data_IF_857879383654
#
_entry.id   IF_857879383654
#
_cell.length_a   1.000
_cell.length_b   1.000
_cell.length_c   1.000
_cell.angle_alpha   90.00
_cell.angle_beta   90.00
_cell.angle_gamma   90.00
#
_symmetry.space_group_name_H-M   'P 1'
#
loop_
_entity.id
_entity.type
_entity.pdbx_description
1 polymer ?
#
# COMPACT_ATOMS: atom_id res chain seq x y z
N UNK A 1 35.35 -20.75 -3.20
CA UNK A 1 35.94 -21.76 -3.05
C UNK A 1 36.86 -21.30 -1.84
N UNK A 2 36.66 -21.73 -0.43
CA UNK A 2 36.46 -23.43 0.10
C UNK A 2 35.67 -22.99 1.28
N UNK A 3 34.38 -22.86 1.02
CA UNK A 3 33.45 -22.54 2.48
C UNK A 3 33.56 -24.49 2.99
N UNK A 4 34.04 -24.71 4.08
CA UNK A 4 34.07 -25.34 4.79
C UNK A 4 33.19 -26.45 5.79
N UNK A 5 32.66 -25.91 6.24
CA UNK A 5 31.25 -25.63 6.92
C UNK A 5 30.18 -25.57 6.11
N UNK A 6 28.63 -25.85 6.52
CA UNK A 6 27.51 -26.26 5.86
C UNK A 6 27.16 -24.75 5.87
N UNK A 7 27.54 -24.09 6.79
CA UNK A 7 26.99 -22.61 7.26
C UNK A 7 27.47 -21.49 6.02
N UNK A 8 28.74 -21.82 6.07
CA UNK A 8 29.52 -21.12 5.08
C UNK A 8 29.36 -21.55 3.40
N UNK A 9 28.93 -22.43 3.37
CA UNK A 9 27.93 -23.02 2.00
C UNK A 9 27.02 -22.37 1.49
N UNK A 10 26.02 -22.27 2.64
CA UNK A 10 24.83 -21.78 2.72
C UNK A 10 24.56 -20.31 2.44
N UNK A 11 25.38 -19.87 3.31
CA UNK A 11 25.57 -18.01 3.14
C UNK A 11 26.69 -17.58 1.61
N UNK A 12 27.27 -18.62 1.31
CA UNK A 12 27.54 -18.06 -0.25
C UNK A 12 26.72 -18.28 -1.35
N UNK A 13 25.77 -19.12 -0.86
CA UNK A 13 24.73 -19.52 -1.69
C UNK A 13 23.70 -18.23 -1.76
N UNK A 14 23.20 -17.84 -0.39
CA UNK A 14 22.74 -16.70 -0.33
C UNK A 14 23.07 -15.76 -1.22
N UNK A 15 24.13 -15.19 -0.63
CA UNK A 15 25.34 -13.85 -1.36
C UNK A 15 24.92 -14.26 -3.19
N UNK A 16 25.14 -15.22 -3.19
CA UNK A 16 25.04 -15.93 -4.70
C UNK A 16 23.90 -15.35 -5.53
N UNK A 17 22.41 -16.14 -4.70
CA UNK A 17 20.92 -15.08 -4.84
C UNK A 17 21.11 -13.81 -4.73
N UNK A 18 21.38 -13.31 -4.19
CA UNK A 18 21.55 -11.77 -3.91
C UNK A 18 22.11 -10.83 -4.86
N UNK A 19 23.49 -11.45 -5.45
CA UNK A 19 24.11 -10.82 -6.21
C UNK A 19 23.36 -10.84 -7.48
N UNK A 20 22.77 -12.18 -7.93
CA UNK A 20 22.03 -12.59 -9.37
C UNK A 20 20.55 -11.71 -9.51
N UNK A 21 20.52 -11.72 -8.16
CA UNK A 21 18.80 -10.55 -7.86
C UNK A 21 19.28 -9.20 -8.51
N UNK A 22 20.30 -8.93 -7.89
CA UNK A 22 20.84 -7.44 -8.33
C UNK A 22 21.17 -7.22 -9.52
N UNK A 23 21.75 -8.09 -10.01
CA UNK A 23 21.83 -8.33 -11.66
C UNK A 23 20.31 -8.61 -12.50
N UNK A 24 19.00 -8.59 -11.92
CA UNK A 24 18.32 -9.32 -12.61
C UNK A 24 18.01 -10.28 -13.09
N UNK A 25 19.32 -11.11 -12.93
CA UNK A 25 18.90 -12.55 -13.90
C UNK A 25 18.34 -13.81 -12.73
N UNK A 26 17.08 -13.57 -12.85
CA UNK A 26 16.13 -14.86 -11.95
C UNK A 26 16.86 -16.27 -12.69
N UNK A 27 17.00 -16.31 -13.60
CA UNK A 27 17.67 -17.87 -13.51
C UNK A 27 18.62 -18.33 -13.20
N UNK A 28 19.97 -17.37 -13.05
CA UNK A 28 21.44 -17.57 -12.22
C UNK A 28 20.83 -17.64 -10.80
N UNK A 29 20.31 -16.71 -10.51
CA UNK A 29 19.59 -16.88 -8.98
C UNK A 29 19.09 -17.80 -8.47
N UNK A 30 18.22 -18.72 -9.18
CA UNK A 30 17.28 -19.85 -9.08
C UNK A 30 18.66 -20.97 -9.32
N UNK A 31 19.43 -20.54 -10.20
CA UNK A 31 20.57 -21.85 -10.04
C UNK A 31 21.67 -22.03 -8.71
N UNK A 32 22.08 -20.74 -8.33
CA UNK A 32 22.59 -20.90 -6.86
C UNK A 32 21.88 -21.60 -5.95
N UNK A 33 20.28 -20.77 -5.66
CA UNK A 33 19.30 -21.48 -4.75
C UNK A 33 19.27 -23.19 -4.81
N UNK A 34 19.31 -24.08 -6.20
CA UNK A 34 19.14 -24.74 -6.04
C UNK A 34 20.48 -25.75 -5.62
N UNK A 35 21.85 -24.87 -5.64
CA UNK A 35 22.89 -25.29 -5.25
C UNK A 35 23.20 -25.20 -4.03
N UNK A 36 22.22 -24.45 -3.16
CA UNK A 36 22.17 -24.02 -2.10
C UNK A 36 21.04 -25.32 -1.42
N UNK A 37 20.28 -25.81 -1.49
CA UNK A 37 19.21 -26.10 -1.02
C UNK A 37 20.08 -28.11 -1.43
N UNK A 38 20.85 -28.11 -1.62
CA UNK A 38 21.41 -29.57 -1.82
C UNK A 38 22.83 -29.49 -0.50
N UNK A 39 22.93 -28.58 -0.09
CA UNK A 39 23.79 -28.44 1.48
C UNK A 39 23.15 -28.74 2.77
N UNK A 40 23.32 -30.07 2.87
CA UNK A 40 22.72 -30.24 4.43
C UNK A 40 22.35 -29.45 5.29
N UNK A 41 21.98 -29.29 5.69
CA UNK A 41 20.81 -28.26 6.84
C UNK A 41 20.17 -27.10 6.40
N UNK A 42 20.14 -26.89 4.91
CA UNK A 42 19.53 -25.86 3.91
C UNK A 42 18.36 -25.87 4.52
N UNK A 43 17.61 -26.50 4.62
CA UNK A 43 15.87 -26.34 5.06
C UNK A 43 15.71 -25.77 6.46
N UNK A 44 16.88 -25.60 7.40
CA UNK A 44 17.03 -24.64 8.87
C UNK A 44 17.92 -23.37 8.32
N UNK A 45 17.74 -22.80 7.31
CA UNK A 45 18.36 -21.74 6.70
C UNK A 45 17.91 -20.80 6.34
N UNK A 46 17.06 -19.84 7.33
CA UNK A 46 15.95 -19.00 6.63
C UNK A 46 16.40 -17.75 5.83
N UNK A 47 18.10 -17.59 5.81
CA UNK A 47 17.98 -16.70 4.78
C UNK A 47 18.08 -16.75 3.07
N UNK A 48 18.71 -17.93 2.93
CA UNK A 48 18.61 -18.94 1.93
C UNK A 48 17.40 -19.02 0.90
N UNK A 49 16.40 -18.93 1.69
CA UNK A 49 14.84 -19.34 1.39
C UNK A 49 14.12 -18.02 1.03
N UNK A 50 14.40 -17.00 2.27
CA UNK A 50 14.27 -15.55 2.08
C UNK A 50 14.58 -14.88 0.90
N UNK A 51 15.83 -14.99 0.89
CA UNK A 51 16.67 -14.38 -0.61
C UNK A 51 15.62 -14.54 -2.12
N UNK A 52 15.43 -15.88 -2.22
CA UNK A 52 14.74 -16.72 -3.23
C UNK A 52 13.54 -15.59 -3.38
N UNK A 53 12.58 -16.25 -2.24
CA UNK A 53 11.42 -15.07 -2.34
C UNK A 53 11.84 -13.71 -3.06
N UNK A 54 12.87 -12.90 -2.74
CA UNK A 54 12.56 -11.75 -3.26
C UNK A 54 13.33 -11.80 -4.40
N UNK A 55 13.52 -12.75 -5.35
CA UNK A 55 13.63 -12.91 -6.76
C UNK A 55 12.38 -13.18 -7.24
N UNK A 56 11.86 -13.93 -6.46
CA UNK A 56 10.62 -14.35 -7.28
C UNK A 56 9.02 -12.92 -6.79
N UNK A 57 8.97 -12.26 -5.67
CA UNK A 57 8.10 -11.27 -5.69
C UNK A 57 8.69 -10.03 -6.59
N UNK A 58 10.30 -9.60 -6.78
CA UNK A 58 10.75 -8.99 -7.94
C UNK A 58 10.38 -9.29 -9.28
N UNK A 59 9.96 -10.21 -9.44
CA UNK A 59 9.37 -10.64 -10.78
C UNK A 59 7.97 -10.98 -10.58
N UNK A 60 7.22 -10.37 -10.22
CA UNK A 60 6.15 -10.63 -10.00
C UNK A 60 5.17 -12.04 -9.55
N UNK A 61 6.23 -12.93 -8.99
CA UNK A 61 5.99 -14.73 -9.27
C UNK A 61 5.53 -15.06 -7.80
N UNK A 62 4.16 -14.31 -7.61
CA UNK A 62 3.57 -14.08 -5.59
C UNK A 62 3.57 -15.73 -4.98
N UNK A 63 3.26 -16.48 -6.01
CA UNK A 63 2.72 -17.69 -5.24
C UNK A 63 3.99 -18.36 -4.68
N UNK A 64 5.15 -18.35 -5.95
CA UNK A 64 6.27 -19.11 -5.16
C UNK A 64 7.00 -18.46 -4.19
N UNK A 65 6.79 -16.88 -4.45
CA UNK A 65 7.47 -15.89 -3.49
C UNK A 65 7.06 -15.95 -1.71
N UNK A 66 5.50 -16.39 -2.01
CA UNK A 66 4.88 -16.92 -0.75
C UNK A 66 5.49 -18.65 -0.47
N UNK A 67 5.50 -19.34 -1.55
CA UNK A 67 6.54 -20.72 -0.53
C UNK A 67 7.58 -20.67 -0.13
N UNK A 68 8.73 -20.23 -0.96
CA UNK A 68 9.89 -19.15 -0.56
C UNK A 68 9.85 -18.80 1.09
N UNK A 69 8.55 -17.53 1.15
CA UNK A 69 8.52 -17.37 2.75
C UNK A 69 8.15 -18.13 3.61
N UNK A 70 7.10 -18.96 3.30
CA UNK A 70 6.85 -20.00 4.34
C UNK A 70 7.91 -21.01 4.76
N UNK A 71 8.64 -21.23 3.76
CA UNK A 71 10.28 -22.15 4.22
C UNK A 71 10.95 -21.46 4.88
N UNK A 72 11.31 -19.97 4.39
CA UNK A 72 11.76 -19.54 5.44
C UNK A 72 11.88 -18.90 6.90
N UNK A 73 9.97 -18.77 7.09
CA UNK A 73 9.70 -18.38 8.10
C UNK A 73 9.48 -19.99 9.22
N UNK A 74 9.05 -21.56 8.46
CA UNK A 74 9.37 -22.75 9.06
C UNK A 74 10.68 -22.50 9.76
N UNK A 75 11.88 -22.29 9.14
CA UNK A 75 12.88 -22.34 9.80
C UNK A 75 13.30 -21.70 10.67
N UNK A 76 13.07 -20.17 11.27
CA UNK A 76 13.00 -19.54 12.30
C UNK A 76 11.98 -18.73 12.42
N UNK A 77 10.84 -18.87 12.88
CA UNK A 77 9.66 -18.60 12.79
C UNK A 77 9.63 -17.22 13.80
N UNK A 78 10.42 -17.21 14.92
CA UNK A 78 10.64 -16.45 16.25
C UNK A 78 11.42 -15.25 16.03
N UNK A 79 11.80 -15.14 15.04
CA UNK A 79 13.32 -14.06 14.46
C UNK A 79 13.39 -13.54 13.44
N UNK A 80 12.37 -13.55 12.66
CA UNK A 80 12.28 -13.57 11.42
C UNK A 80 10.79 -12.36 10.80
N UNK A 81 11.43 -11.30 11.23
CA UNK A 81 10.11 -10.21 11.38
C UNK A 81 10.71 -9.63 9.30
N UNK A 82 11.50 -9.80 8.92
CA UNK A 82 11.21 -9.58 7.50
C UNK A 82 11.01 -10.60 6.54
N UNK A 83 10.74 -11.87 6.49
CA UNK A 83 10.19 -12.41 5.82
C UNK A 83 8.37 -12.68 6.40
N UNK A 84 8.23 -11.73 7.46
CA UNK A 84 6.77 -12.01 8.23
C UNK A 84 6.22 -10.82 7.31
N UNK A 85 6.83 -9.71 7.23
CA UNK A 85 6.49 -8.35 6.87
C UNK A 85 6.20 -8.44 4.91
N UNK A 86 7.10 -9.19 4.46
CA UNK A 86 7.02 -9.51 3.42
C UNK A 86 5.83 -10.48 2.83
N UNK A 87 5.77 -11.46 3.80
CA UNK A 87 4.66 -12.51 3.32
C UNK A 87 3.59 -11.49 3.49
N UNK A 88 3.40 -10.16 4.30
CA UNK A 88 2.06 -9.79 4.86
C UNK A 88 1.98 -8.68 3.41
N UNK A 89 2.73 -8.47 2.95
CA UNK A 89 2.78 -7.59 1.62
C UNK A 89 2.62 -8.46 0.81
N UNK A 90 2.96 -9.60 0.33
CA UNK A 90 2.89 -10.23 -0.84
C UNK A 90 1.05 -10.46 -0.85
N UNK A 91 0.39 -10.94 0.11
CA UNK A 91 -0.93 -11.18 0.45
C UNK A 91 -1.42 -10.32 0.41
N UNK A 92 -1.10 -8.84 0.62
CA UNK A 92 -1.77 -7.30 0.89
C UNK A 92 -1.87 -7.53 -1.07
N UNK A 93 -1.08 -7.61 -1.43
CA UNK A 93 -0.74 -7.58 -3.06
C UNK A 93 -1.65 -8.53 -4.08
N UNK A 94 -1.47 -9.71 -3.21
CA UNK A 94 -2.61 -10.83 -3.86
C UNK A 94 -4.27 -10.19 -4.01
N UNK A 95 -4.48 -9.94 -2.88
CA UNK A 95 -5.73 -9.48 -2.32
C UNK A 95 -6.82 -8.03 -3.30
N UNK A 96 -5.43 -7.45 -3.41
CA UNK A 96 -5.77 -6.04 -3.94
C UNK A 96 -6.04 -6.10 -5.88
N UNK A 97 -5.31 -7.46 -6.07
CA UNK A 97 -5.52 -8.07 -7.44
C UNK A 97 -6.25 -8.81 -7.45
N UNK A 98 -6.87 -9.42 -7.13
CA UNK A 98 -8.11 -10.38 -6.39
C UNK A 98 -9.40 -9.56 -7.00
N UNK A 99 -9.78 -8.03 -6.27
CA UNK A 99 -10.64 -7.00 -6.02
C UNK A 99 -10.49 -6.27 -7.33
N UNK A 100 -9.24 -5.57 -7.79
CA UNK A 100 -9.70 -4.43 -8.71
C UNK A 100 -8.99 -4.78 -9.76
N UNK A 101 -8.39 -6.08 -10.26
CA UNK A 101 -7.59 -6.71 -11.32
C UNK A 101 -6.42 -5.29 -11.63
N UNK A 102 -6.66 -4.41 -11.08
CA UNK A 102 -5.98 -3.11 -11.80
C UNK A 102 -3.99 -3.38 -11.33
N UNK A 103 -3.00 -2.80 -12.44
CA UNK A 103 -1.60 -2.70 -11.98
C UNK A 103 -1.31 -2.25 -10.96
N UNK A 104 -2.05 -1.11 -10.13
CA UNK A 104 -1.94 -0.11 -9.22
C UNK A 104 -1.60 -1.15 -7.69
N UNK A 105 -2.10 -1.96 -8.09
CA UNK A 105 -1.57 -3.22 -6.73
C UNK A 105 -0.41 -3.91 -6.59
N UNK A 106 0.55 -3.64 -7.80
CA UNK A 106 2.06 -4.02 -8.47
C UNK A 106 2.70 -2.55 -7.97
N UNK A 107 2.07 -1.63 -7.22
CA UNK A 107 2.94 0.00 -7.22
C UNK A 107 3.46 -0.02 -5.94
N UNK A 108 4.90 0.35 -5.33
CA UNK A 108 5.43 0.34 -4.55
C UNK A 108 4.90 2.02 -3.79
N UNK A 109 4.83 3.12 -5.00
CA UNK A 109 3.54 4.01 -4.21
C UNK A 109 2.52 4.39 -5.40
N UNK A 110 1.64 5.10 -4.92
CA UNK A 110 0.66 5.18 -5.62
C UNK A 110 0.12 6.89 -5.47
N UNK A 111 0.08 7.23 -6.68
CA UNK A 111 -0.01 9.20 -6.95
C UNK A 111 -1.63 9.58 -6.71
N UNK A 112 -1.94 10.92 -6.59
CA UNK A 112 -3.12 11.77 -6.60
C UNK A 112 -4.60 11.42 -7.83
N UNK A 113 -4.03 10.64 -9.03
CA UNK A 113 -4.68 10.58 -10.12
C UNK A 113 -4.68 9.16 -10.03
N UNK A 114 -3.97 8.30 -9.79
CA UNK A 114 -3.99 7.25 -9.88
C UNK A 114 -5.07 6.72 -8.48
N UNK A 115 -4.87 7.86 -7.36
CA UNK A 115 -6.17 7.04 -6.03
C UNK A 115 -7.72 7.68 -7.00
N UNK A 116 -7.85 9.18 -7.79
CA UNK A 116 -9.10 9.55 -8.28
C UNK A 116 -8.99 8.60 -8.97
N UNK A 117 -8.86 7.58 -9.80
CA UNK A 117 -8.81 6.91 -10.96
C UNK A 117 -9.41 5.26 -10.09
N UNK A 118 -8.98 5.14 -8.59
CA UNK A 118 -9.15 3.98 -8.35
C UNK A 118 -10.77 4.09 -7.97
N UNK A 119 -10.76 5.27 -6.98
CA UNK A 119 -12.13 6.00 -6.55
C UNK A 119 -13.21 5.62 -7.40
N UNK A 120 -13.32 6.35 -8.49
CA UNK A 120 -14.35 6.74 -9.64
C UNK A 120 -14.48 5.45 -10.44
N UNK A 121 -13.68 4.64 -10.66
CA UNK A 121 -13.73 3.36 -11.40
C UNK A 121 -13.08 2.31 -11.24
N UNK A 122 -12.26 1.73 -10.40
CA UNK A 122 -11.86 0.75 -9.95
C UNK A 122 -13.33 0.42 -8.78
N UNK A 123 -13.01 1.33 -7.75
CA UNK A 123 -14.52 1.40 -6.65
C UNK A 123 -15.22 1.58 -7.12
N UNK A 124 -15.98 2.43 -7.96
CA UNK A 124 -17.07 3.83 -8.17
C UNK A 124 -17.65 3.57 -6.65
N UNK A 125 -16.86 4.80 -6.09
CA UNK A 125 -17.00 5.18 -4.58
C UNK A 125 -18.27 6.37 -5.00
N UNK A 126 -18.40 7.09 -6.04
CA UNK A 126 -19.13 7.96 -6.41
C UNK A 126 -20.12 7.49 -6.44
N UNK A 127 -20.62 6.53 -6.68
CA UNK A 127 -21.96 5.44 -6.45
C UNK A 127 -22.57 5.93 -4.74
N UNK A 128 -21.29 6.15 -4.05
CA UNK A 128 -21.59 5.81 -2.43
C UNK A 128 -21.87 7.40 -1.85
N UNK A 129 -21.46 8.48 -2.28
CA UNK A 129 -21.11 9.55 -2.41
C UNK A 129 -21.91 10.48 -2.74
N UNK A 130 -22.91 11.24 -1.93
CA UNK A 130 -23.11 12.66 -2.47
C UNK A 130 -22.72 13.22 -2.92
N UNK A 131 -23.06 13.69 -5.15
CA UNK A 131 -22.14 14.86 -5.72
C UNK A 131 -22.98 16.11 -4.81
N UNK A 132 -22.28 16.86 -4.92
CA UNK A 132 -22.13 18.22 -4.87
C UNK A 132 -23.26 19.08 -6.57
N UNK A 133 -24.10 19.75 -6.04
CA UNK A 133 -24.79 20.42 -6.82
C UNK A 133 -24.12 21.55 -7.56
N UNK A 134 -24.05 21.86 -8.67
CA UNK A 134 -23.60 23.32 -9.24
C UNK A 134 -24.18 24.17 -8.33
N UNK A 135 -22.97 25.06 -8.12
CA UNK A 135 -23.38 26.51 -7.22
C UNK A 135 -24.14 27.55 -8.09
N UNK A 136 -23.14 27.23 -9.46
CA UNK A 136 -24.29 28.70 -10.51
C UNK A 136 -24.13 27.90 -12.01
N UNK A 137 -25.35 28.50 -13.14
CA UNK A 137 -25.19 27.92 -13.74
C UNK A 137 -24.26 28.61 -15.31
N UNK A 138 -23.46 27.93 -15.62
CA UNK A 138 -22.19 27.88 -16.35
C UNK A 138 -20.50 27.31 -15.73
N UNK A 139 -20.75 26.61 -14.50
CA UNK A 139 -19.34 26.13 -13.43
C UNK A 139 -19.37 25.28 -14.63
N UNK A 140 -17.87 25.27 -14.76
CA UNK A 140 -17.12 23.70 -15.08
C UNK A 140 -16.71 23.10 -14.04
N UNK A 141 -16.56 22.11 -14.70
CA UNK A 141 -15.61 20.81 -14.20
C UNK A 141 -14.98 20.63 -13.65
N UNK A 142 -13.76 21.71 -14.26
CA UNK A 142 -12.41 21.69 -13.58
C UNK A 142 -12.26 23.02 -12.37
N UNK A 143 -13.36 23.90 -12.34
CA UNK A 143 -13.09 24.52 -11.27
C UNK A 143 -12.11 25.39 -10.85
N UNK A 144 -11.64 25.94 -12.37
CA UNK A 144 -10.00 26.39 -12.11
C UNK A 144 -8.59 25.42 -11.77
N UNK A 145 -9.15 24.21 -12.13
CA UNK A 145 -7.80 23.71 -12.21
C UNK A 145 -7.00 24.03 -12.91
N UNK A 146 -5.47 23.20 -13.43
CA UNK A 146 -4.81 24.15 -14.17
C UNK A 146 -3.45 23.07 -14.52
N UNK A 147 -3.39 22.45 -14.04
CA UNK A 147 -2.33 20.83 -14.05
C UNK A 147 -3.39 19.43 -14.58
N UNK A 148 -4.46 19.29 -14.62
CA UNK A 148 -5.13 18.16 -15.14
C UNK A 148 -4.87 17.64 -16.26
N UNK A 149 -4.98 18.31 -17.04
CA UNK A 149 -5.36 18.38 -18.59
C UNK A 149 -4.45 17.55 -19.05
N UNK A 150 -3.32 17.14 -18.93
CA UNK A 150 -2.01 16.27 -19.30
C UNK A 150 -2.19 14.47 -18.87
N UNK A 151 -3.28 14.70 -17.83
CA UNK A 151 -3.09 13.57 -17.16
C UNK A 151 -3.90 12.60 -17.64
N UNK A 152 -3.13 11.03 -18.25
CA UNK A 152 -4.04 10.05 -18.34
C UNK A 152 -5.54 10.17 -17.62
N UNK A 153 -5.73 10.36 -16.46
CA UNK A 153 -6.64 10.27 -15.37
C UNK A 153 -8.00 11.21 -15.53
N UNK A 154 -7.42 12.76 -16.35
CA UNK A 154 -7.93 13.61 -16.30
C UNK A 154 -9.43 13.86 -16.23
N UNK A 155 -10.25 13.11 -16.70
CA UNK A 155 -11.90 12.64 -15.86
C UNK A 155 -12.14 12.35 -14.81
N UNK A 156 -11.19 11.48 -13.99
CA UNK A 156 -11.60 11.07 -12.70
C UNK A 156 -10.55 12.05 -11.86
N UNK A 157 -9.82 12.82 -12.47
CA UNK A 157 -9.42 14.18 -11.45
C UNK A 157 -10.55 15.13 -11.46
N UNK A 158 -11.05 15.58 -12.34
CA UNK A 158 -12.39 16.43 -12.71
C UNK A 158 -13.64 15.62 -11.66
N UNK A 159 -14.23 14.65 -11.58
CA UNK A 159 -14.86 13.92 -11.18
C UNK A 159 -14.60 14.05 -9.69
N UNK A 160 -13.30 13.53 -9.05
CA UNK A 160 -13.19 13.43 -7.64
C UNK A 160 -12.70 15.03 -7.29
N UNK A 161 -12.30 15.98 -8.32
CA UNK A 161 -12.12 17.21 -7.53
C UNK A 161 -13.57 17.96 -7.12
N UNK A 162 -14.42 18.15 -7.60
CA UNK A 162 -15.53 18.01 -7.70
C UNK A 162 -16.00 17.96 -6.06
N UNK A 163 -16.44 16.82 -5.34
CA UNK A 163 -16.02 17.06 -4.15
C UNK A 163 -15.26 17.23 -2.53
N UNK A 164 -14.68 18.48 -3.74
CA UNK A 164 -14.06 18.92 -2.85
C UNK A 164 -13.65 18.21 -1.65
N UNK A 165 -13.04 17.16 -1.75
CA UNK A 165 -12.33 16.65 -0.49
C UNK A 165 -10.82 17.06 -0.13
N UNK A 166 -10.94 17.47 0.64
CA UNK A 166 -9.30 18.07 1.89
C UNK A 166 -8.28 17.32 1.21
N UNK A 167 -8.33 15.66 1.05
CA UNK A 167 -7.04 15.02 1.01
C UNK A 167 -6.24 15.66 -0.40
N UNK A 168 -7.55 15.71 -1.29
CA UNK A 168 -6.91 16.24 -2.70
C UNK A 168 -6.51 17.57 -2.79
N UNK A 169 -5.86 18.28 -1.35
CA UNK A 169 -5.26 19.43 -1.31
C UNK A 169 -5.11 20.22 -3.03
N UNK A 170 -5.61 21.37 -2.93
CA UNK A 170 -5.44 22.05 -4.24
C UNK A 170 -4.48 23.74 -3.63
N UNK A 171 -3.91 23.52 -4.62
CA UNK A 171 -3.05 24.80 -3.89
C UNK A 171 -2.82 25.86 -5.48
N UNK A 172 -3.20 27.26 -5.80
CA UNK A 172 -2.84 27.82 -7.03
C UNK A 172 -3.96 27.32 -8.03
N UNK A 173 -5.01 26.29 -7.77
CA UNK A 173 -5.30 25.65 -9.35
C UNK A 173 -4.73 24.61 -9.69
N UNK A 174 -3.47 24.02 -9.10
CA UNK A 174 -2.65 22.67 -9.33
C UNK A 174 -3.29 21.51 -8.67
N UNK A 175 -3.74 20.31 -8.95
CA UNK A 175 -4.27 19.17 -8.36
C UNK A 175 -2.77 18.60 -8.27
N UNK A 176 -1.89 18.49 -8.94
CA UNK A 176 -0.47 17.57 -8.43
C UNK A 176 -0.89 16.24 -9.14
N UNK A 177 -0.92 16.32 -10.26
CA UNK A 177 -1.62 14.84 -10.15
C UNK A 177 -0.63 13.54 -10.04
N UNK A 178 0.72 13.90 -10.28
CA UNK A 178 1.79 13.12 -10.30
C UNK A 178 2.50 12.90 -8.63
N UNK A 179 1.87 13.32 -7.67
CA UNK A 179 2.55 13.52 -6.03
C UNK A 179 1.92 12.11 -5.84
N UNK A 180 2.72 11.36 -5.47
CA UNK A 180 2.95 10.44 -4.57
C UNK A 180 1.62 10.62 -3.00
N UNK A 181 1.07 10.07 -2.63
CA UNK A 181 0.40 10.30 -1.67
C UNK A 181 0.55 9.46 -0.46
N UNK A 182 0.90 9.94 0.86
CA UNK A 182 0.96 9.78 1.80
C UNK A 182 -0.39 8.62 2.70
N UNK A 183 0.48 8.02 3.93
CA UNK A 183 -0.66 6.79 4.53
C UNK A 183 -1.94 7.92 5.25
N UNK A 184 -0.79 9.15 5.78
CA UNK A 184 -1.69 10.12 6.62
C UNK A 184 -2.76 10.97 5.09
N UNK A 185 -2.10 11.32 4.49
CA UNK A 185 -3.33 11.83 3.26
C UNK A 185 -4.58 10.61 2.93
N UNK A 186 -3.86 9.26 2.84
CA UNK A 186 -5.45 8.33 2.32
C UNK A 186 -6.60 8.49 3.96
N UNK A 187 -5.46 8.22 5.04
CA UNK A 187 -7.03 8.49 6.09
C UNK A 187 -7.46 9.70 6.11
N UNK A 188 -6.80 10.59 5.68
CA UNK A 188 -7.68 12.07 5.62
C UNK A 188 -8.79 11.95 4.13
N UNK A 189 -8.26 11.13 3.06
CA UNK A 189 -9.74 10.33 1.86
C UNK A 189 -10.54 9.85 2.75
N UNK A 190 -10.24 8.61 3.74
CA UNK A 190 -11.25 7.54 4.11
C UNK A 190 -12.53 8.55 5.09
N UNK A 191 -11.74 9.96 5.88
CA UNK A 191 -12.32 10.71 6.80
C UNK A 191 -13.43 11.35 6.36
N UNK A 192 -12.83 12.51 4.92
CA UNK A 192 -13.60 12.74 4.18
C UNK A 192 -14.59 12.24 3.38
N UNK A 193 -14.42 11.04 2.72
CA UNK A 193 -15.39 9.78 1.97
C UNK A 193 -16.48 9.68 3.51
N UNK A 194 -15.92 9.19 4.88
CA UNK A 194 -17.33 8.79 5.67
C UNK A 194 -17.88 10.09 6.15
N UNK A 195 -17.06 11.65 6.44
CA UNK A 195 -17.76 12.84 6.63
C UNK A 195 -19.42 13.24 5.06
N UNK A 196 -18.66 13.20 4.26
CA UNK A 196 -19.54 13.32 3.33
C UNK A 196 -21.13 11.93 3.03
N UNK A 197 -20.60 11.32 3.40
CA UNK A 197 -21.60 10.38 3.33
C UNK A 197 -22.76 10.08 4.63
N UNK A 198 -22.12 10.23 5.86
CA UNK A 198 -22.20 10.11 7.86
C UNK A 198 -22.81 10.91 8.43
N UNK A 199 -21.70 12.20 7.60
CA UNK A 199 -21.13 13.20 8.95
C UNK A 199 -20.14 12.77 10.14
N UNK A 200 -20.02 11.56 9.69
CA UNK A 200 -18.72 11.11 11.36
C UNK A 200 -17.80 12.25 11.09
N UNK A 201 -17.89 12.46 12.55
CA UNK A 201 -17.10 13.77 13.33
C UNK A 201 -15.64 13.52 13.17
N UNK A 202 -15.39 14.71 12.38
CA UNK A 202 -13.48 15.25 12.04
C UNK A 202 -12.49 15.24 13.54
N UNK A 203 -13.74 15.56 14.78
CA UNK A 203 -13.21 16.15 15.90
C UNK A 203 -13.19 15.18 17.11
N UNK A 204 -13.69 13.83 16.37
CA UNK A 204 -14.08 12.44 17.87
C UNK A 204 -13.34 12.80 18.20
N UNK A 205 -11.74 12.28 17.91
CA UNK A 205 -10.37 11.89 18.91
C UNK A 205 -9.79 13.30 19.74
N UNK A 206 -10.19 14.76 19.29
CA UNK A 206 -9.58 15.99 19.90
C UNK A 206 -9.34 15.35 21.69
N UNK A 207 -8.38 15.66 21.68
CA UNK A 207 -7.86 15.83 23.28
C UNK A 207 -7.68 13.97 23.75
N UNK A 208 -7.62 13.46 23.25
CA UNK A 208 -6.72 12.06 23.24
C UNK A 208 -5.60 11.86 23.20
N UNK A 209 -4.69 10.67 23.63
CA UNK A 209 -3.74 10.03 23.62
C UNK A 209 -3.03 9.89 22.48
N UNK A 210 -2.27 9.88 21.53
CA UNK A 210 -2.06 9.31 20.43
C UNK A 210 -1.82 7.60 20.86
N UNK A 211 -2.17 7.00 20.38
CA UNK A 211 -1.31 5.21 20.41
C UNK A 211 0.06 5.29 19.87
N UNK A 212 0.32 5.96 19.07
CA UNK A 212 1.34 5.63 18.03
C UNK A 212 2.22 6.60 18.06
N UNK A 213 3.75 6.35 18.30
CA UNK A 213 5.00 7.00 18.69
C UNK A 213 5.31 8.09 17.39
N UNK A 214 5.22 8.03 16.42
CA UNK A 214 5.33 9.17 15.22
C UNK A 214 4.41 9.88 15.19
N UNK A 215 2.55 9.88 15.60
CA UNK A 215 1.93 10.61 15.50
C UNK A 215 1.70 11.28 16.63
N UNK A 216 1.26 12.63 16.59
CA UNK A 216 1.20 13.83 17.34
C UNK A 216 -0.14 14.11 17.14
N UNK A 217 -1.01 13.92 19.03
CA UNK A 217 -2.35 14.27 18.89
C UNK A 217 -3.05 15.51 18.15
N UNK A 218 -2.23 16.39 17.76
CA UNK A 218 -2.41 17.90 17.13
C UNK A 218 -1.90 17.89 15.51
N UNK A 219 -1.55 16.68 15.20
CA UNK A 219 -0.98 16.56 13.44
C UNK A 219 -2.60 16.88 13.11
N UNK A 220 -2.46 17.34 11.54
CA UNK A 220 -3.58 17.26 10.58
C UNK A 220 -4.22 16.40 10.28
N UNK A 221 -3.39 14.80 10.45
CA UNK A 221 -3.93 13.65 9.59
C UNK A 221 -4.65 12.69 11.22
N UNK A 222 -4.49 13.37 12.49
CA UNK A 222 -4.59 12.58 13.43
C UNK A 222 -5.51 11.86 14.07
N UNK A 223 -7.02 12.49 13.61
CA UNK A 223 -8.22 12.60 13.99
C UNK A 223 -8.71 11.67 12.38
N UNK A 224 -8.44 12.06 11.63
CA UNK A 224 -8.41 10.59 10.08
C UNK A 224 -7.79 9.68 10.29
N UNK A 225 -6.82 9.39 10.95
CA UNK A 225 -6.02 8.26 10.97
C UNK A 225 -6.62 7.34 12.38
N UNK A 226 -7.22 8.05 13.66
CA UNK A 226 -7.82 7.30 14.82
C UNK A 226 -8.78 6.77 14.12
N UNK A 227 -9.56 7.89 12.78
CA UNK A 227 -10.99 6.91 12.60
C UNK A 227 -10.68 6.30 11.77
N UNK A 228 -9.44 6.09 11.00
CA UNK A 228 -9.42 4.68 9.95
C UNK A 228 -9.33 3.53 10.56
N UNK A 229 -8.34 3.41 11.67
CA UNK A 229 -7.62 2.49 12.65
C UNK A 229 -8.57 1.84 13.61
N UNK A 230 -9.38 2.83 14.36
CA UNK A 230 -10.38 2.20 15.04
C UNK A 230 -11.78 1.49 13.77
N UNK A 231 -11.83 1.81 12.85
CA UNK A 231 -13.16 1.10 12.13
C UNK A 231 -11.90 0.35 11.26
N UNK A 232 -11.30 -0.32 11.50
CA UNK A 232 -10.35 -1.65 10.95
C UNK A 232 -10.20 -0.57 9.55
N UNK A 233 -9.94 -0.19 8.96
CA UNK A 233 -9.73 0.23 7.41
C UNK A 233 -8.01 0.55 7.27
N UNK A 234 -7.14 0.98 8.54
CA UNK A 234 -5.88 0.93 8.29
C UNK A 234 -4.93 0.15 9.80
N UNK A 235 -4.05 0.01 9.56
CA UNK A 235 -3.22 -0.80 10.77
C UNK A 235 -2.15 -0.02 11.15
N UNK A 236 -1.42 0.17 12.28
CA UNK A 236 -0.19 0.28 12.37
C UNK A 236 0.96 -1.02 12.16
N UNK A 237 2.26 -0.36 12.26
CA UNK A 237 2.96 -1.89 12.71
C UNK A 237 3.49 -1.77 13.66
N UNK A 238 3.91 -3.00 13.71
CA UNK A 238 4.36 -3.94 14.81
C UNK A 238 5.54 -3.04 15.80
N UNK A 239 6.01 -2.25 15.42
CA UNK A 239 7.42 -0.87 16.34
C UNK A 239 6.48 -0.37 16.95
N UNK A 240 5.29 -0.08 16.84
CA UNK A 240 4.27 1.05 17.40
C UNK A 240 3.95 2.43 16.58
N UNK A 241 4.70 2.54 15.26
CA UNK A 241 3.98 3.52 14.72
C UNK A 241 3.18 3.51 13.49
N UNK A 242 2.76 4.60 13.18
CA UNK A 242 1.53 4.28 11.76
C UNK A 242 1.97 4.76 10.53
N UNK A 243 3.14 5.77 10.73
CA UNK A 243 4.15 6.35 9.24
C UNK A 243 2.95 7.33 8.38
N UNK A 244 2.40 8.17 9.01
CA UNK A 244 1.75 9.17 9.20
C UNK A 244 2.45 9.99 7.34
N UNK A 245 3.66 10.43 7.67
CA UNK A 245 4.34 10.64 6.46
C UNK A 245 4.94 9.69 4.83
N UNK A 246 5.08 8.12 5.10
CA UNK A 246 5.26 7.08 4.39
C UNK A 246 4.50 7.13 3.11
N UNK A 247 5.33 6.94 2.20
CA UNK A 247 4.12 6.78 0.58
C UNK A 247 3.40 5.80 1.12
N UNK A 248 2.34 5.59 0.48
CA UNK A 248 1.41 4.59 0.64
C UNK A 248 1.33 3.96 -1.03
N UNK A 249 1.15 2.08 -0.41
CA UNK A 249 1.31 1.23 -1.64
C UNK A 249 0.05 1.25 -2.45
N UNK A 250 -0.03 0.74 -3.46
CA UNK A 250 -1.16 0.86 -4.23
C UNK A 250 -2.09 -0.10 -4.03
N UNK A 251 -1.16 -1.20 -3.52
CA UNK A 251 -2.27 -2.70 -2.96
C UNK A 251 -3.03 -1.85 -1.42
N UNK A 252 -2.45 -1.02 -0.69
CA UNK A 252 -2.68 -0.84 0.59
C UNK A 252 -4.08 0.18 0.05
N UNK A 253 -4.14 0.72 -0.96
CA UNK A 253 -4.89 2.08 -1.37
C UNK A 253 -6.19 0.96 -1.49
N UNK A 254 -5.85 0.53 -2.42
CA UNK A 254 -7.19 -0.59 -2.93
C UNK A 254 -7.64 -0.97 -1.33
N UNK A 255 -7.41 -2.07 -1.12
CA UNK A 255 -7.95 -2.87 0.25
C UNK A 255 -8.52 -1.38 1.04
N UNK A 256 -7.78 -0.71 1.47
CA UNK A 256 -8.79 0.47 2.26
C UNK A 256 -9.50 1.20 1.85
N UNK A 257 -9.72 1.33 0.67
CA UNK A 257 -10.51 1.90 -0.50
C UNK A 257 -11.84 0.86 -0.23
N UNK A 258 -11.32 -0.10 -0.52
CA UNK A 258 -12.29 -1.14 -0.75
C UNK A 258 -13.12 -1.60 0.33
N UNK A 259 -12.49 -1.92 1.46
CA UNK A 259 -13.09 -2.13 2.66
C UNK A 259 -13.98 -1.05 3.25
N UNK A 260 -13.18 0.53 3.13
CA UNK A 260 -14.50 1.93 3.44
C UNK A 260 -15.99 1.77 2.28
N UNK A 261 -15.69 1.01 0.99
CA UNK A 261 -16.64 1.46 0.80
C UNK A 261 -17.69 -0.09 0.87
N UNK A 262 -17.41 -1.39 1.39
CA UNK A 262 -17.67 -2.34 2.02
C UNK A 262 -18.89 -1.43 3.46
N UNK A 263 -18.24 -0.68 3.97
CA UNK A 263 -19.01 0.00 4.70
C UNK A 263 -20.22 1.05 4.72
N UNK A 264 -19.84 1.62 3.56
CA UNK A 264 -20.82 2.93 2.55
C UNK A 264 -21.84 2.16 2.01
N UNK A 265 -21.36 0.43 1.84
CA UNK A 265 -22.93 -0.23 1.10
C UNK A 265 -24.07 -0.55 2.30
N UNK A 266 -22.99 -0.65 3.74
CA UNK A 266 -24.38 -0.85 4.86
C UNK A 266 -25.11 0.01 4.86
N UNK A 267 -26.47 -0.42 4.98
CA UNK A 267 -27.37 0.53 5.44
C UNK A 267 -27.00 0.73 7.00
N UNK A 268 -27.33 2.04 7.40
CA UNK A 268 -27.48 2.27 8.55
C UNK A 268 -28.55 1.73 9.54
#
# INVERSE_FOLDING_TARGET
>A
RYAKQNDDKLALRTLGVQIERAARNAKRALSQYKRGVRVKTSSSYPALHYAMAEVYFDNRNFPEAREMLGLSLAADAMNNERAEAMLAHVQQIERAVAITQSNFAYSASINRAEIARLLNRDLKMSEYIPQPEAESVGETSDQGLTDYADSEYSSDILASHRLNFRSFRITNGAFNPSKSMTRGELAMLVEDILYAKYQISRTAFIGTASPFSDLKSNATSFNAVMSAVTRGLMQGREDGTIGPDDLVSGAESILVLHNLKQILQREA
#
